data_IF_623404278528
#
_entry.id   IF_623404278528
#
_cell.length_a   1.000
_cell.length_b   1.000
_cell.length_c   1.000
_cell.angle_alpha   90.00
_cell.angle_beta   90.00
_cell.angle_gamma   90.00
#
_symmetry.space_group_name_H-M   'P 1'
#
loop_
_entity.id
_entity.type
_entity.pdbx_description
1 polymer ?
#
# COMPACT_ATOMS: atom_id res chain seq x y z
N UNK A 1 -4.64 19.14 1.08
CA UNK A 1 -3.23 19.13 0.81
C UNK A 1 -3.19 17.39 0.70
N UNK A 2 -2.48 16.79 -0.64
CA UNK A 2 -2.55 15.50 -1.28
C UNK A 2 -2.20 14.52 -0.70
N UNK A 3 -1.25 14.98 0.36
CA UNK A 3 -0.38 13.98 1.38
C UNK A 3 -1.65 13.40 2.34
N UNK A 4 -2.23 14.41 2.93
CA UNK A 4 -2.97 14.16 4.03
C UNK A 4 -4.48 13.55 3.83
N UNK A 5 -4.82 13.72 2.45
CA UNK A 5 -6.11 13.37 1.50
C UNK A 5 -5.60 11.96 0.94
N UNK A 6 -4.15 11.15 0.43
CA UNK A 6 -4.09 10.17 0.53
C UNK A 6 -4.54 9.16 1.58
N UNK A 7 -3.65 9.70 2.90
CA UNK A 7 -3.62 9.22 4.25
C UNK A 7 -4.99 8.85 4.89
N UNK A 8 -5.88 9.94 4.51
CA UNK A 8 -7.12 9.67 4.81
C UNK A 8 -8.17 8.47 4.36
N UNK A 9 -7.68 8.53 2.53
CA UNK A 9 -8.24 7.49 1.71
C UNK A 9 -8.05 6.40 2.09
N UNK A 10 -6.73 5.97 2.44
CA UNK A 10 -6.54 4.74 3.07
C UNK A 10 -6.94 4.46 4.20
N UNK A 11 -6.90 5.37 4.78
CA UNK A 11 -7.63 5.04 5.87
C UNK A 11 -9.40 4.91 6.36
N UNK A 12 -9.94 5.21 5.74
CA UNK A 12 -10.82 4.52 5.00
C UNK A 12 -11.79 3.47 4.14
N UNK A 13 -10.82 3.54 3.06
CA UNK A 13 -10.90 2.33 2.41
C UNK A 13 -10.11 1.27 2.74
N UNK A 14 -9.20 1.06 4.06
CA UNK A 14 -8.30 0.20 4.74
C UNK A 14 -7.21 -0.50 3.72
N UNK A 15 -7.36 -0.35 2.31
CA UNK A 15 -6.65 -1.11 1.59
C UNK A 15 -6.53 -0.83 0.21
N UNK A 16 -5.83 -0.28 -0.54
CA UNK A 16 -5.93 0.20 -2.07
C UNK A 16 -4.20 -0.46 -2.64
N UNK A 17 -4.51 -0.50 -4.15
CA UNK A 17 -3.04 -0.75 -4.71
C UNK A 17 -2.62 0.06 -5.00
N UNK A 18 -1.37 0.09 -5.39
CA UNK A 18 -0.28 1.05 -5.73
C UNK A 18 -1.27 1.79 -7.14
N UNK A 19 -1.47 0.92 -7.67
CA UNK A 19 -2.22 1.17 -9.50
C UNK A 19 -3.22 2.20 -8.74
N UNK A 20 -4.46 1.67 -8.82
CA UNK A 20 -5.77 2.32 -8.00
C UNK A 20 -5.25 3.25 -7.77
N UNK A 21 -4.76 3.66 -6.52
CA UNK A 21 -4.32 5.12 -6.11
C UNK A 21 -3.24 5.77 -6.71
N UNK A 22 -2.84 5.72 -7.83
CA UNK A 22 -1.91 6.62 -8.89
C UNK A 22 -3.18 6.82 -10.04
N UNK A 23 -4.11 5.88 -10.51
CA UNK A 23 -5.22 6.51 -10.91
C UNK A 23 -5.97 7.37 -10.46
N UNK A 24 -6.08 7.46 -9.09
CA UNK A 24 -7.36 7.95 -8.85
C UNK A 24 -6.64 9.57 -7.68
N UNK A 25 -5.41 9.65 -7.81
CA UNK A 25 -4.73 11.18 -7.29
C UNK A 25 -4.32 11.37 -8.62
N UNK A 26 -4.20 11.04 -9.65
CA UNK A 26 -4.20 11.29 -11.01
C UNK A 26 -2.36 11.83 -10.93
N UNK A 27 -1.97 10.91 -10.02
CA UNK A 27 -0.23 10.77 -10.25
C UNK A 27 0.48 9.59 -10.66
N UNK A 28 1.59 9.51 -10.56
CA UNK A 28 2.79 8.43 -10.67
C UNK A 28 2.79 7.37 -9.47
N UNK A 29 3.17 6.02 -9.85
CA UNK A 29 2.80 5.20 -8.78
C UNK A 29 4.33 5.07 -8.06
N UNK A 30 5.69 6.19 -8.12
CA UNK A 30 6.61 6.48 -7.44
C UNK A 30 6.23 7.25 -6.86
N UNK A 31 5.34 8.51 -7.19
CA UNK A 31 4.73 9.26 -6.36
C UNK A 31 4.02 9.33 -5.47
N UNK A 32 2.67 8.24 -5.08
CA UNK A 32 2.63 7.58 -4.52
C UNK A 32 3.20 7.08 -3.07
N UNK A 33 3.90 5.99 -3.64
CA UNK A 33 4.97 5.38 -2.80
C UNK A 33 5.78 6.30 -1.82
N UNK A 34 6.58 7.39 -2.19
CA UNK A 34 7.09 8.00 -2.20
C UNK A 34 6.26 9.24 -1.12
N UNK A 35 5.19 9.48 -0.81
CA UNK A 35 4.20 10.05 -0.43
C UNK A 35 3.54 9.49 0.91
N UNK A 36 3.28 8.47 0.47
CA UNK A 36 3.04 6.64 1.35
C UNK A 36 4.17 6.83 2.74
N UNK A 37 5.41 6.91 2.39
CA UNK A 37 6.60 6.94 3.03
C UNK A 37 6.07 7.41 4.01
N UNK A 38 5.67 8.63 4.66
CA UNK A 38 5.66 9.54 5.64
C UNK A 38 4.31 8.87 6.50
N UNK A 39 3.56 8.04 6.55
CA UNK A 39 3.01 7.15 7.33
C UNK A 39 3.37 5.61 7.23
N UNK A 40 4.21 4.78 6.41
CA UNK A 40 4.67 3.95 6.51
C UNK A 40 5.53 4.08 7.80
N UNK A 41 7.19 5.26 7.52
CA UNK A 41 7.23 5.43 8.54
C UNK A 41 7.09 6.23 10.22
N UNK A 42 5.63 5.98 9.89
CA UNK A 42 4.93 6.19 11.45
C UNK A 42 4.07 5.24 11.55
N UNK A 43 4.45 4.09 10.96
CA UNK A 43 3.68 2.57 11.54
C UNK A 43 2.52 2.86 11.22
N UNK A 44 1.42 3.53 10.13
CA UNK A 44 0.50 3.61 10.04
C UNK A 44 -0.23 2.87 8.43
N UNK A 45 1.21 2.92 8.32
CA UNK A 45 0.61 2.24 6.54
C UNK A 45 1.38 0.66 5.97
N UNK A 46 0.97 -0.27 5.91
CA UNK A 46 1.67 -0.98 5.84
C UNK A 46 1.88 -1.30 3.73
N UNK A 47 3.14 -1.83 2.90
CA UNK A 47 3.41 -1.91 1.79
C UNK A 47 3.55 -3.82 1.74
N UNK A 48 2.57 -4.05 1.21
CA UNK A 48 2.72 -5.58 0.98
C UNK A 48 3.06 -5.63 -0.88
N UNK A 49 3.81 -6.75 -1.19
CA UNK A 49 4.19 -7.03 -2.49
C UNK A 49 4.33 -8.40 -2.60
N UNK A 50 3.24 -8.57 -3.41
CA UNK A 50 3.23 -10.07 -4.10
C UNK A 50 3.82 -10.24 -5.49
N UNK A 51 4.39 -11.63 -5.35
CA UNK A 51 5.15 -12.03 -6.61
C UNK A 51 4.25 -13.12 -7.17
N UNK A 52 2.72 -12.89 -8.00
CA UNK A 52 2.16 -13.97 -8.03
C UNK A 52 3.15 -14.50 -9.32
N UNK A 53 3.80 -15.70 -8.88
CA UNK A 53 4.42 -16.48 -9.86
C UNK A 53 3.75 -18.05 -9.85
N UNK A 54 2.48 -17.92 -11.15
CA UNK A 54 1.78 -18.90 -11.69
C UNK A 54 2.98 -19.88 -12.86
N UNK A 55 3.19 -20.71 -12.42
CA UNK A 55 4.33 -21.84 -13.03
C UNK A 55 4.59 -21.67 -14.43
N UNK A 56 6.09 -21.76 -14.31
CA UNK A 56 6.61 -21.96 -15.73
C UNK A 56 6.38 -21.47 -16.91
N UNK A 57 6.88 -20.16 -17.06
CA UNK A 57 7.05 -19.60 -18.19
C UNK A 57 7.16 -17.94 -18.22
N UNK A 58 5.99 -17.19 -17.31
CA UNK A 58 4.94 -15.97 -17.55
C UNK A 58 5.50 -14.74 -17.16
N UNK A 59 5.34 -13.75 -17.58
CA UNK A 59 6.18 -11.84 -17.36
C UNK A 59 5.79 -12.10 -15.95
N UNK A 60 5.97 -11.71 -14.79
CA UNK A 60 6.48 -11.59 -13.63
C UNK A 60 5.64 -9.88 -13.16
N UNK A 61 4.38 -9.98 -12.77
CA UNK A 61 3.25 -8.42 -12.11
C UNK A 61 3.54 -8.54 -11.07
N UNK A 62 4.21 -7.51 -10.85
CA UNK A 62 4.21 -7.21 -9.25
C UNK A 62 3.63 -6.69 -8.33
N UNK A 63 2.69 -7.21 -7.90
CA UNK A 63 0.73 -6.44 -6.90
C UNK A 63 1.66 -5.69 -5.89
N UNK A 64 0.77 -4.51 -6.13
CA UNK A 64 1.64 -3.69 -4.95
C UNK A 64 0.60 -3.43 -4.29
N UNK A 65 0.25 -3.77 -3.01
CA UNK A 65 -0.93 -3.29 -1.96
C UNK A 65 -0.54 -2.69 -0.71
N UNK A 66 -1.14 -1.45 -0.13
CA UNK A 66 -1.06 -0.56 0.46
C UNK A 66 -1.91 -0.84 1.88
N UNK A 67 -2.21 -0.98 3.12
CA UNK A 67 -3.06 -1.39 3.50
C UNK A 67 -2.56 -0.35 4.91
N UNK A 68 -3.94 0.09 5.65
CA UNK A 68 -3.85 1.13 6.75
C UNK A 68 -3.99 0.37 7.74
N UNK A 69 -3.08 0.88 9.25
CA UNK A 69 -2.63 0.09 10.46
C UNK A 69 -3.58 0.85 11.71
N UNK A 70 -4.22 0.46 12.24
CA UNK A 70 -4.82 1.34 13.38
C UNK A 70 -4.09 1.49 14.28
N UNK A 71 -4.10 2.96 14.78
CA UNK A 71 -3.44 2.42 16.04
C UNK A 71 -4.10 1.89 17.20
N UNK A 72 -3.05 0.62 17.47
CA UNK A 72 -3.54 -0.18 18.86
C UNK A 72 -3.84 -1.48 18.49
N UNK A 73 -3.70 -2.02 17.21
CA UNK A 73 -3.52 -3.28 16.47
C UNK A 73 -1.81 -3.43 16.46
N UNK A 74 -1.25 -3.87 17.43
CA UNK A 74 0.16 -4.14 17.15
C UNK A 74 0.09 -5.66 16.81
N UNK A 75 0.41 -5.49 15.71
CA UNK A 75 0.32 -6.62 15.00
C UNK A 75 0.66 -8.32 15.84
N UNK A 76 0.41 -9.08 16.40
CA UNK A 76 0.53 -10.30 16.69
C UNK A 76 0.95 -11.19 15.47
N UNK A 77 2.12 -11.00 14.89
CA UNK A 77 3.01 -11.84 14.12
C UNK A 77 2.78 -13.12 14.47
N UNK A 78 1.84 -13.95 14.11
CA UNK A 78 1.60 -14.74 13.95
C UNK A 78 2.35 -16.09 13.01
N UNK A 79 3.92 -16.14 13.79
CA UNK A 79 4.40 -16.82 13.14
C UNK A 79 3.95 -18.73 13.20
N UNK A 80 3.40 -19.23 12.20
CA UNK A 80 3.19 -20.13 12.30
C UNK A 80 4.11 -21.09 11.69
#
# INVERSE_FOLDING_TARGET
MILHELGDYLAREHRASRQDLARHFHTSEDAIEAMLGVWMRKGRIIKQESQLCGGSCCGKQQLVMFEWCEPGRIGLVQRG
#
